data_IF_719173094117
#
_entry.id   IF_719173094117
#
_cell.length_a   1.000
_cell.length_b   1.000
_cell.length_c   1.000
_cell.angle_alpha   90.00
_cell.angle_beta   90.00
_cell.angle_gamma   90.00
#
_symmetry.space_group_name_H-M   'P 1'
#
loop_
_entity.id
_entity.type
_entity.pdbx_description
1 polymer ?
#
# COMPACT_ATOMS: atom_id res chain seq x y z
N UNK A 1 -1.86 -3.51 57.04
CA UNK A 1 -0.61 -4.35 56.04
C UNK A 1 -1.36 -5.01 55.04
N UNK A 2 -2.67 -5.58 54.59
CA UNK A 2 -3.00 -6.18 53.35
C UNK A 2 -3.73 -4.86 52.74
N UNK A 3 -4.51 -3.83 53.13
CA UNK A 3 -5.24 -2.99 52.75
C UNK A 3 -4.21 -2.36 52.11
N UNK A 4 -2.62 -1.89 52.08
CA UNK A 4 -1.71 -1.16 51.85
C UNK A 4 -1.22 -1.55 50.71
N UNK A 5 -1.36 -3.47 51.17
CA UNK A 5 -0.64 -3.83 49.73
C UNK A 5 -0.91 -3.84 48.34
N UNK A 6 -2.99 -4.08 48.64
CA UNK A 6 -4.00 -4.00 48.20
C UNK A 6 -4.36 -2.69 46.80
N UNK A 7 -3.66 -1.30 47.72
CA UNK A 7 -4.07 -0.58 47.00
C UNK A 7 -2.86 0.02 45.91
N UNK A 8 -1.42 -0.65 46.47
CA UNK A 8 -0.12 -0.34 45.71
C UNK A 8 0.00 -1.40 44.27
N UNK A 9 -0.74 -2.77 44.72
CA UNK A 9 -1.24 -3.47 43.42
C UNK A 9 -2.06 -2.97 42.14
N UNK A 10 -3.10 -2.52 42.83
CA UNK A 10 -4.11 -1.38 42.05
C UNK A 10 -3.74 -0.41 41.33
N UNK A 11 -2.96 0.88 42.25
CA UNK A 11 -1.85 1.64 41.23
C UNK A 11 -1.08 1.02 40.30
N UNK A 12 -0.08 -0.34 40.66
CA UNK A 12 0.30 -0.64 39.43
C UNK A 12 -0.39 -1.29 38.89
N UNK A 13 -1.07 -2.18 38.29
CA UNK A 13 -2.38 -2.41 37.46
C UNK A 13 -3.27 -1.43 36.70
N UNK A 14 -3.24 -0.51 37.46
CA UNK A 14 -3.52 0.95 36.75
C UNK A 14 -2.84 1.66 35.92
N UNK A 15 -1.45 1.35 36.63
CA UNK A 15 -0.06 2.05 35.48
C UNK A 15 -0.21 1.59 34.25
N UNK A 16 0.18 0.32 34.34
CA UNK A 16 -0.01 -1.21 33.72
C UNK A 16 -1.05 -0.85 32.52
N UNK A 17 -2.06 -1.59 32.59
CA UNK A 17 -3.21 -1.09 31.80
C UNK A 17 -3.14 0.45 30.84
N UNK A 18 -2.76 1.80 31.68
CA UNK A 18 -2.71 2.42 30.99
C UNK A 18 -1.26 3.17 30.39
N UNK A 19 -0.60 2.38 30.86
CA UNK A 19 0.45 2.45 30.19
C UNK A 19 0.47 2.47 28.71
N UNK A 20 0.73 3.94 28.43
CA UNK A 20 0.34 3.91 26.58
C UNK A 20 1.42 2.99 25.95
N UNK A 21 0.95 2.14 25.25
CA UNK A 21 1.70 1.14 24.32
C UNK A 21 2.55 2.32 23.03
N UNK A 22 3.62 2.00 23.06
CA UNK A 22 4.20 3.05 22.12
C UNK A 22 3.90 2.72 20.70
N UNK A 23 2.96 3.76 20.61
CA UNK A 23 1.50 4.02 19.16
C UNK A 23 1.27 2.95 18.57
N UNK A 24 -0.01 2.48 19.13
CA UNK A 24 -1.09 1.05 18.07
C UNK A 24 -1.69 2.46 16.85
N UNK A 25 -0.65 3.49 16.59
CA UNK A 25 -1.15 4.10 15.39
C UNK A 25 -0.03 4.64 14.21
N UNK A 26 1.29 3.88 15.11
CA UNK A 26 2.02 3.16 13.38
C UNK A 26 1.50 2.68 12.74
N UNK A 27 0.46 3.18 12.06
CA UNK A 27 0.06 2.51 10.36
C UNK A 27 1.73 3.27 9.96
N UNK A 28 2.18 1.87 9.41
CA UNK A 28 3.88 2.30 8.94
C UNK A 28 3.37 3.33 7.44
N UNK A 29 3.58 4.20 7.83
CA UNK A 29 3.33 5.08 6.14
C UNK A 29 3.91 4.04 5.03
N UNK A 30 3.10 3.91 4.42
CA UNK A 30 3.25 3.18 3.06
C UNK A 30 4.56 3.67 2.61
N UNK A 31 5.54 2.56 2.51
CA UNK A 31 6.75 3.43 1.95
C UNK A 31 6.73 3.38 1.33
N UNK A 32 7.44 4.88 0.20
CA UNK A 32 7.40 4.65 -1.36
C UNK A 32 7.10 3.41 -2.23
N UNK A 33 8.30 2.73 -1.89
CA UNK A 33 7.78 1.45 -2.46
C UNK A 33 6.81 0.46 -2.87
N UNK A 34 5.96 1.01 -1.06
CA UNK A 34 4.41 0.14 -1.74
C UNK A 34 3.35 0.71 -2.33
N UNK A 35 3.97 2.14 -2.43
CA UNK A 35 2.41 2.71 -3.47
C UNK A 35 3.20 2.53 -4.98
N UNK A 36 4.30 2.45 -4.75
CA UNK A 36 4.59 1.88 -6.53
C UNK A 36 4.70 0.71 -6.67
N UNK A 37 4.72 -0.38 -5.62
CA UNK A 37 4.30 -1.91 -6.25
C UNK A 37 2.69 -1.80 -6.29
N UNK A 38 1.88 -1.03 -5.48
CA UNK A 38 0.22 -0.96 -5.97
C UNK A 38 -0.11 -0.04 -7.17
N UNK A 39 0.66 0.92 -7.36
CA UNK A 39 0.46 1.78 -8.36
C UNK A 39 0.22 0.80 -10.15
N UNK A 40 1.81 0.28 -9.83
CA UNK A 40 2.26 -1.20 -10.68
C UNK A 40 1.09 -1.97 -10.84
N UNK A 41 0.40 -2.45 -10.12
CA UNK A 41 -0.99 -4.02 -9.87
C UNK A 41 -1.82 -3.27 -10.35
N UNK A 42 -2.19 -1.90 -10.32
CA UNK A 42 -3.24 -1.17 -10.89
C UNK A 42 -3.23 -1.08 -12.85
N UNK A 43 -1.88 -0.43 -12.76
CA UNK A 43 -1.54 -0.30 -14.52
C UNK A 43 -1.29 -1.64 -14.98
N UNK A 44 -1.21 -2.74 -14.41
CA UNK A 44 -1.28 -3.69 -15.05
C UNK A 44 -2.38 -4.17 -15.05
N UNK A 45 -3.44 -4.25 -14.23
CA UNK A 45 -4.97 -4.80 -14.13
C UNK A 45 -5.77 -3.64 -15.20
N UNK A 46 -5.00 -2.64 -15.29
CA UNK A 46 -5.72 -1.54 -16.90
C UNK A 46 -5.46 -2.28 -18.35
N UNK A 47 -3.91 -2.37 -18.53
CA UNK A 47 -3.61 -3.23 -18.89
C UNK A 47 -4.38 -4.68 -19.91
N UNK A 48 -4.81 -5.05 -18.93
CA UNK A 48 -5.44 -6.44 -19.06
C UNK A 48 -6.92 -6.32 -19.15
N UNK A 49 -7.68 -5.33 -18.72
CA UNK A 49 -9.04 -4.50 -18.81
C UNK A 49 -8.76 -4.05 -20.35
N UNK A 50 -8.18 -3.13 -20.57
CA UNK A 50 -8.15 -2.58 -22.00
C UNK A 50 -8.22 -3.87 -23.12
N UNK A 51 -7.06 -4.49 -22.66
CA UNK A 51 -7.17 -6.11 -23.56
C UNK A 51 -8.48 -6.82 -24.12
N UNK A 52 -9.16 -6.91 -23.18
CA UNK A 52 -10.48 -7.67 -22.85
C UNK A 52 -11.32 -6.69 -23.69
N UNK A 53 -11.16 -5.36 -23.22
CA UNK A 53 -12.18 -4.81 -23.93
C UNK A 53 -12.36 -3.88 -25.62
N UNK A 54 -11.18 -4.26 -25.99
CA UNK A 54 -10.40 -4.53 -27.60
C UNK A 54 -11.40 -5.80 -28.12
N UNK A 55 -11.32 -6.55 -27.26
CA UNK A 55 -11.48 -8.15 -27.91
C UNK A 55 -13.19 -8.16 -28.14
N UNK A 56 -13.59 -7.49 -26.92
CA UNK A 56 -15.20 -7.05 -26.95
C UNK A 56 -15.65 -6.15 -27.63
N UNK A 57 -14.65 -5.62 -28.77
CA UNK A 57 -15.04 -4.69 -29.66
C UNK A 57 -15.91 -3.00 -29.75
N UNK A 58 -14.82 -3.00 -28.10
CA UNK A 58 -15.64 -1.50 -28.15
C UNK A 58 -14.85 -0.40 -28.08
N UNK A 59 -14.15 -0.83 -28.58
CA UNK A 59 -12.65 0.26 -29.27
C UNK A 59 -12.28 0.30 -30.21
N UNK A 60 -11.74 1.11 -31.28
CA UNK A 60 -11.12 1.53 -32.34
C UNK A 60 -9.84 0.89 -32.03
N UNK A 61 -9.23 0.41 -33.47
CA UNK A 61 -7.48 -0.11 -33.20
C UNK A 61 -6.96 1.13 -32.80
N UNK A 62 -7.12 2.21 -33.40
CA UNK A 62 -5.76 3.02 -32.91
C UNK A 62 -6.33 3.71 -31.62
N UNK A 63 -7.54 3.79 -30.92
CA UNK A 63 -7.90 4.43 -29.69
C UNK A 63 -7.08 3.20 -28.85
N UNK A 64 -6.99 2.05 -28.63
CA UNK A 64 -6.66 0.84 -28.46
C UNK A 64 -4.87 0.79 -28.65
N UNK A 65 -4.38 0.93 -29.37
CA UNK A 65 -2.83 1.27 -29.57
C UNK A 65 -2.35 2.65 -28.63
N UNK A 66 -2.92 3.73 -28.82
CA UNK A 66 -2.70 4.64 -28.39
C UNK A 66 -2.64 4.41 -26.51
N UNK A 67 -3.95 3.59 -26.15
CA UNK A 67 -4.06 3.93 -24.54
C UNK A 67 -3.46 2.93 -24.21
N UNK A 68 -3.19 1.69 -25.08
CA UNK A 68 -2.13 0.74 -24.63
C UNK A 68 -0.37 1.05 -24.39
N UNK A 69 0.00 1.74 -25.54
CA UNK A 69 1.32 2.62 -25.24
C UNK A 69 1.38 3.33 -24.16
N UNK A 70 0.46 4.31 -23.68
CA UNK A 70 0.80 5.09 -22.40
C UNK A 70 0.63 4.65 -21.18
N UNK A 71 -0.31 3.25 -20.88
CA UNK A 71 0.22 2.23 -20.08
C UNK A 71 1.25 1.42 -19.73
N UNK A 72 1.95 1.47 -21.27
CA UNK A 72 2.83 0.43 -21.11
C UNK A 72 3.96 1.20 -20.76
N UNK A 73 4.33 2.72 -21.23
CA UNK A 73 4.95 3.61 -20.74
C UNK A 73 5.05 3.67 -19.41
N UNK A 74 3.75 3.99 -18.53
CA UNK A 74 3.64 4.20 -17.26
C UNK A 74 4.48 2.71 -16.36
N UNK A 75 4.06 1.82 -17.07
CA UNK A 75 4.67 0.23 -16.34
C UNK A 75 6.01 0.57 -16.40
N UNK A 76 6.36 0.58 -17.63
CA UNK A 76 7.86 0.89 -17.85
C UNK A 76 8.61 1.92 -16.81
N UNK A 77 7.81 3.23 -16.62
CA UNK A 77 8.40 3.79 -15.77
C UNK A 77 8.74 3.76 -13.74
N UNK A 78 7.29 2.76 -13.59
CA UNK A 78 7.07 2.29 -12.41
C UNK A 78 7.85 1.60 -12.23
N UNK A 79 8.00 0.45 -12.79
CA UNK A 79 8.60 -0.76 -12.61
C UNK A 79 10.36 -0.38 -12.32
N UNK A 80 11.20 0.96 -13.63
CA UNK A 80 11.92 1.39 -13.35
C UNK A 80 12.61 1.74 -12.04
N UNK A 81 11.42 3.18 -11.37
CA UNK A 81 11.76 3.49 -10.04
C UNK A 81 11.42 2.80 -9.03
N UNK A 82 10.85 1.31 -8.68
CA UNK A 82 10.93 0.36 -7.92
C UNK A 82 12.00 -0.26 -8.03
N UNK A 83 12.89 -0.83 -8.95
CA UNK A 83 14.21 -1.33 -9.41
C UNK A 83 15.18 -0.39 -8.47
N UNK A 84 14.88 0.82 -8.70
CA UNK A 84 16.04 1.67 -8.23
C UNK A 84 15.60 1.71 -6.69
N UNK A 85 14.65 2.05 -5.55
CA UNK A 85 14.31 1.81 -4.42
C UNK A 85 14.78 0.58 -4.22
N UNK A 86 15.06 -0.66 -4.71
CA UNK A 86 15.12 -1.73 -4.21
C UNK A 86 16.76 -1.57 -3.96
N UNK A 87 17.35 -0.87 -4.83
CA UNK A 87 18.54 -1.14 -5.12
C UNK A 87 19.54 -0.09 -3.86
N UNK A 88 18.79 0.91 -3.45
CA UNK A 88 19.51 1.33 -2.98
C UNK A 88 19.37 1.42 -1.46
#
# INVERSE_FOLDING_TARGET
MGIAASIVLFVALFAYTFWPEKNPFTQRAASRLDFLRERRDAVFANLRDLNFEYKAGKYPEEDYATQRALLEDEATTIVTEIDVLERA
#
